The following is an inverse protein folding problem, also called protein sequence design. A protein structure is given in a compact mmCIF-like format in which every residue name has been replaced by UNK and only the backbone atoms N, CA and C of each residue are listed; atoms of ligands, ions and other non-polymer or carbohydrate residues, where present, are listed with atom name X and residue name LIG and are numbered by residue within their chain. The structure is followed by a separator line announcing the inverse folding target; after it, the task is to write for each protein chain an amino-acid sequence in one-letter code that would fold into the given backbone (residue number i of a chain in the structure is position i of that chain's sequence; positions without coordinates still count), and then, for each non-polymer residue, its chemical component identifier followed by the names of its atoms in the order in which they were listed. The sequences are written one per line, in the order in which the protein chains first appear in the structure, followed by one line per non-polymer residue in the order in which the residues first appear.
data_IF_368807580969
#
_entry.id   IF_368807580969
#
_cell.length_a   1.000
_cell.length_b   1.000
_cell.length_c   1.000
_cell.angle_alpha   90.00
_cell.angle_beta   90.00
_cell.angle_gamma   90.00
#
_symmetry.space_group_name_H-M   'P 1'
#
loop_
_entity.id
_entity.type
_entity.pdbx_description
1 polymer ?
#
# COMPACT_ATOMS: atom_id res chain seq x y z
N UNK A 1 -19.38 7.84 -22.87
CA UNK A 1 -18.92 9.34 -22.83
C UNK A 1 -17.65 9.29 -22.02
N UNK A 2 -16.59 10.18 -22.28
CA UNK A 2 -15.55 9.66 -21.68
C UNK A 2 -15.91 9.75 -20.24
N UNK A 3 -14.86 8.68 -19.68
CA UNK A 3 -14.73 8.54 -17.70
C UNK A 3 -14.61 9.86 -17.01
N UNK A 4 -15.19 10.70 -16.37
CA UNK A 4 -14.52 11.56 -15.49
C UNK A 4 -13.37 11.26 -15.05
N UNK A 5 -12.04 12.12 -14.87
CA UNK A 5 -10.86 12.41 -14.43
C UNK A 5 -10.44 13.57 -13.92
N UNK A 6 -9.71 13.67 -13.25
CA UNK A 6 -8.90 14.71 -12.09
C UNK A 6 -8.11 15.44 -12.68
N UNK A 7 -8.22 17.05 -13.20
CA UNK A 7 -7.17 17.57 -13.69
C UNK A 7 -6.38 18.62 -12.79
N UNK A 8 -7.10 18.80 -11.59
CA UNK A 8 -5.91 19.19 -10.46
C UNK A 8 -6.53 18.46 -9.34
N UNK A 9 -5.13 18.69 -7.96
CA UNK A 9 -5.03 17.75 -6.77
C UNK A 9 -3.99 18.26 -6.06
N UNK A 10 -4.67 19.64 -5.07
CA UNK A 10 -3.38 19.98 -4.32
C UNK A 10 -4.09 20.49 -2.59
N UNK A 11 -3.27 21.01 -1.86
CA UNK A 11 -3.25 20.91 -0.53
C UNK A 11 -3.61 22.96 -0.60
N UNK A 12 -4.83 23.32 0.12
CA UNK A 12 -5.11 24.83 0.44
C UNK A 12 -5.50 24.39 2.23
N UNK A 13 -4.28 24.76 2.62
CA UNK A 13 -4.48 24.25 4.20
C UNK A 13 -4.99 23.27 4.72
N UNK A 14 -5.63 22.52 5.38
CA UNK A 14 -6.07 21.22 5.60
C UNK A 14 -6.70 20.58 4.45
N UNK A 15 -7.11 21.48 3.41
CA UNK A 15 -8.42 20.78 2.63
C UNK A 15 -7.52 20.63 1.20
N UNK A 16 -7.59 19.38 1.01
CA UNK A 16 -7.61 18.74 -0.03
C UNK A 16 -8.35 19.17 -1.39
N UNK A 17 -7.65 19.75 -2.41
CA UNK A 17 -8.34 20.70 -3.13
C UNK A 17 -8.56 19.77 -4.61
N UNK A 18 -9.71 19.52 -4.97
CA UNK A 18 -10.26 18.03 -6.15
C UNK A 18 -10.70 19.10 -7.22
N UNK A 19 -10.37 19.74 -8.83
CA UNK A 19 -11.27 19.93 -9.91
C UNK A 19 -10.85 18.94 -11.29
N UNK A 20 -11.73 18.76 -11.51
CA UNK A 20 -11.80 17.69 -12.92
C UNK A 20 -13.21 18.05 -13.91
N UNK A 21 -12.61 17.00 -14.89
CA UNK A 21 -13.66 16.87 -16.23
C UNK A 21 -14.84 15.72 -15.88
N UNK A 22 -15.84 15.90 -16.21
CA UNK A 22 -17.13 14.98 -16.05
C UNK A 22 -17.20 14.46 -17.46
N UNK A 23 -16.86 15.13 -18.54
CA UNK A 23 -17.59 14.67 -19.89
C UNK A 23 -17.79 16.58 -20.73
N UNK A 24 -18.05 15.80 -22.03
CA UNK A 24 -18.62 17.01 -23.04
C UNK A 24 -19.87 17.88 -22.41
N UNK A 25 -19.55 19.16 -22.93
CA UNK A 25 -20.71 20.11 -22.60
C UNK A 25 -22.18 19.21 -22.67
N UNK A 26 -22.97 19.66 -21.55
CA UNK A 26 -24.43 19.11 -21.65
C UNK A 26 -25.02 19.78 -20.26
N UNK A 27 -26.29 18.77 -19.96
CA UNK A 27 -26.75 18.92 -18.88
C UNK A 27 -26.07 19.03 -17.11
N UNK A 28 -25.98 19.80 -15.98
CA UNK A 28 -24.89 20.26 -15.26
C UNK A 28 -25.49 19.02 -14.13
N UNK A 29 -24.93 17.52 -14.12
CA UNK A 29 -25.50 16.59 -12.63
C UNK A 29 -25.18 17.43 -11.52
N UNK A 30 -25.93 17.28 -10.70
CA UNK A 30 -25.53 16.95 -9.14
C UNK A 30 -24.20 15.81 -9.11
N UNK A 31 -23.45 16.43 -8.23
CA UNK A 31 -21.81 15.69 -7.99
C UNK A 31 -21.74 15.67 -6.01
N UNK A 32 -21.41 14.29 -6.17
CA UNK A 32 -20.52 14.46 -4.68
C UNK A 32 -19.12 12.94 -4.77
N UNK A 33 -18.75 14.35 -3.46
CA UNK A 33 -17.22 13.06 -3.35
C UNK A 33 -17.49 11.82 -2.60
N UNK A 34 -17.00 10.60 -2.56
CA UNK A 34 -17.41 9.29 -1.70
C UNK A 34 -15.88 8.59 -1.58
N UNK A 35 -15.80 9.10 -0.41
CA UNK A 35 -14.69 8.18 0.47
C UNK A 35 -15.35 7.39 1.13
N UNK A 36 -14.26 6.36 0.97
CA UNK A 36 -14.82 4.83 1.76
C UNK A 36 -13.13 4.49 2.17
N UNK A 37 -13.46 3.77 3.35
CA UNK A 37 -12.18 3.22 4.00
C UNK A 37 -12.49 1.94 3.33
N UNK A 38 -11.09 1.72 3.13
CA UNK A 38 -10.88 0.36 2.41
C UNK A 38 -11.06 -0.94 2.85
N UNK A 39 -10.65 -0.87 4.55
CA UNK A 39 -10.68 -1.61 5.59
C UNK A 39 -11.78 -1.92 6.52
N UNK A 40 -12.30 -0.87 7.23
CA UNK A 40 -13.21 -0.14 8.16
C UNK A 40 -14.44 -0.27 7.61
N UNK A 41 -14.88 0.19 5.95
CA UNK A 41 -15.80 0.38 5.02
C UNK A 41 -16.58 1.25 6.13
N UNK A 42 -16.23 2.33 6.51
CA UNK A 42 -16.32 3.99 6.71
C UNK A 42 -16.59 4.31 5.58
N UNK A 43 -17.83 5.42 5.52
CA UNK A 43 -17.95 6.48 4.55
C UNK A 43 -18.19 7.69 4.73
N UNK A 44 -17.44 8.35 3.83
CA UNK A 44 -17.98 9.68 3.98
C UNK A 44 -18.22 10.59 2.74
N UNK A 45 -19.29 11.57 2.65
CA UNK A 45 -19.81 12.15 1.15
C UNK A 45 -19.12 13.50 1.79
N UNK A 46 -18.77 14.34 1.14
CA UNK A 46 -18.53 15.38 0.46
C UNK A 46 -19.11 16.30 -0.49
N UNK A 47 -19.89 17.04 -0.65
CA UNK A 47 -20.52 18.46 -1.57
C UNK A 47 -19.67 18.25 -2.68
N UNK A 48 -19.84 18.35 -3.84
CA UNK A 48 -18.91 18.97 -4.87
C UNK A 48 -19.59 19.70 -5.89
N UNK A 49 -19.29 20.78 -6.32
CA UNK A 49 -20.00 21.47 -7.32
C UNK A 49 -19.53 20.89 -8.34
N UNK A 50 -20.62 20.83 -9.76
CA UNK A 50 -20.24 21.14 -10.99
C UNK A 50 -20.76 22.29 -11.75
N UNK A 51 -20.30 22.47 -13.02
CA UNK A 51 -20.64 23.58 -14.28
C UNK A 51 -20.16 23.05 -14.81
N UNK A 52 -20.88 24.12 -16.09
CA UNK A 52 -20.94 23.87 -17.49
C UNK A 52 -19.62 25.02 -17.49
N UNK A 53 -18.30 24.87 -18.63
CA UNK A 53 -17.13 25.79 -18.91
C UNK A 53 -17.00 24.72 -20.26
N UNK A 54 -17.28 26.20 -21.23
CA UNK A 54 -17.29 26.17 -22.51
C UNK A 54 -18.00 25.21 -22.73
N UNK A 55 -17.36 23.95 -23.56
CA UNK A 55 -17.72 22.47 -24.38
C UNK A 55 -17.63 21.38 -23.34
N UNK A 56 -17.41 21.49 -22.28
CA UNK A 56 -17.33 20.53 -20.89
C UNK A 56 -18.05 20.86 -20.01
N UNK A 57 -18.01 19.81 -19.07
CA UNK A 57 -18.38 20.06 -17.55
C UNK A 57 -17.56 19.85 -16.84
N UNK A 58 -17.62 20.17 -15.90
CA UNK A 58 -15.97 20.33 -14.82
C UNK A 58 -16.66 19.96 -13.45
N UNK A 59 -15.68 19.47 -12.73
CA UNK A 59 -16.26 19.52 -11.00
C UNK A 59 -15.13 20.08 -10.54
N UNK A 60 -15.61 20.93 -8.96
CA UNK A 60 -14.90 21.08 -8.04
C UNK A 60 -15.09 20.84 -6.54
N UNK A 61 -14.15 20.01 -6.11
CA UNK A 61 -14.70 20.18 -4.27
C UNK A 61 -13.21 20.47 -3.57
N UNK A 62 -13.72 20.39 -2.74
CA UNK A 62 -12.77 20.73 -1.29
C UNK A 62 -13.49 20.15 0.05
N UNK A 63 -12.06 19.21 0.42
CA UNK A 63 -12.22 17.82 1.27
C UNK A 63 -11.60 18.78 2.62
N UNK A 64 -12.12 19.34 3.70
CA UNK A 64 -11.29 19.63 4.39
C UNK A 64 -11.19 18.14 5.73
N UNK A 65 -10.20 17.94 5.26
CA UNK A 65 -9.66 16.64 5.89
C UNK A 65 -9.40 16.70 7.86
N UNK A 66 -9.42 18.22 8.36
CA UNK A 66 -9.29 18.29 9.94
C UNK A 66 -10.93 18.59 10.11
N UNK A 67 -11.45 18.40 9.28
CA UNK A 67 -13.28 19.36 10.27
C UNK A 67 -14.42 18.20 9.02
N UNK A 68 -13.88 16.96 8.60
CA UNK A 68 -14.74 16.52 7.67
C UNK A 68 -16.14 15.78 8.20
N UNK A 69 -16.06 15.10 9.18
CA UNK A 69 -17.30 14.37 9.86
C UNK A 69 -17.80 15.06 11.01
N UNK A 70 -18.82 16.11 11.03
CA UNK A 70 -19.22 16.65 11.67
C UNK A 70 -18.51 17.59 12.35
N UNK A 71 -17.40 18.18 11.80
CA UNK A 71 -16.47 18.90 12.43
C UNK A 71 -14.81 18.62 12.68
N UNK A 72 -15.12 16.61 13.16
CA UNK A 72 -13.83 15.78 13.53
C UNK A 72 -13.16 15.44 12.21
N UNK A 73 -11.73 15.33 12.33
CA UNK A 73 -10.51 15.35 11.35
C UNK A 73 -10.93 13.43 10.52
N UNK A 74 -10.49 13.24 9.67
CA UNK A 74 -10.44 12.22 8.71
C UNK A 74 -9.91 11.25 9.52
N UNK A 75 -10.84 10.11 10.15
CA UNK A 75 -10.19 8.94 10.68
C UNK A 75 -8.93 8.06 10.13
N UNK A 76 -7.95 7.85 10.87
CA UNK A 76 -6.72 7.40 10.30
C UNK A 76 -7.05 5.97 9.37
N UNK A 77 -6.57 5.74 8.43
CA UNK A 77 -7.16 5.15 7.70
C UNK A 77 -6.59 4.85 6.22
N UNK A 78 -6.74 4.13 4.94
CA UNK A 78 -6.62 4.18 3.72
C UNK A 78 -8.35 4.15 3.48
N UNK A 79 -8.31 5.61 2.35
CA UNK A 79 -9.63 5.98 1.87
C UNK A 79 -9.33 6.33 0.62
N UNK A 80 -10.74 5.47 -1.11
CA UNK A 80 -10.36 5.23 -1.60
C UNK A 80 -11.32 6.52 -1.86
N UNK A 81 -11.18 7.51 -2.94
CA UNK A 81 -11.73 8.75 -3.24
C UNK A 81 -12.88 8.49 -4.70
N UNK A 82 -13.49 8.68 -4.60
CA UNK A 82 -14.54 8.27 -6.47
C UNK A 82 -15.83 9.43 -5.99
N UNK A 83 -16.21 9.41 -7.45
CA UNK A 83 -16.90 10.64 -7.69
C UNK A 83 -18.54 10.13 -8.04
N UNK A 84 -19.87 9.98 -6.88
CA UNK A 84 -20.91 10.10 -7.34
C UNK A 84 -21.14 10.95 -8.49
N UNK A 85 -22.10 10.67 -9.46
CA UNK A 85 -22.67 11.71 -10.30
C UNK A 85 -24.13 11.07 -10.75
N UNK A 86 -24.76 12.07 -10.25
CA UNK A 86 -26.53 12.32 -10.70
C UNK A 86 -27.41 12.66 -9.59
N UNK A 87 -28.63 12.87 -9.54
CA UNK A 87 -29.59 12.99 -8.55
C UNK A 87 -29.46 11.23 -7.72
N UNK A 88 -30.77 10.93 -6.50
CA UNK A 88 -30.47 9.98 -6.17
C UNK A 88 -30.96 8.88 -6.36
N UNK A 89 -32.18 9.10 -7.47
CA UNK A 89 -32.35 7.36 -8.04
C UNK A 89 -31.68 7.08 -8.96
N UNK A 90 -30.94 8.14 -9.79
CA UNK A 90 -29.55 7.25 -10.89
C UNK A 90 -28.30 7.47 -10.35
N UNK A 91 -27.54 7.71 -8.91
CA UNK A 91 -26.64 7.88 -8.89
C UNK A 91 -25.41 6.70 -9.27
N UNK A 92 -24.40 7.51 -10.00
CA UNK A 92 -23.47 6.00 -10.30
C UNK A 92 -22.18 6.66 -9.40
N UNK A 93 -21.34 5.87 -9.16
CA UNK A 93 -20.30 5.86 -8.77
C UNK A 93 -19.10 5.20 -9.58
N UNK A 94 -17.87 6.52 -9.58
CA UNK A 94 -17.14 6.44 -10.42
C UNK A 94 -16.08 6.40 -9.90
N UNK A 95 -14.69 6.04 -10.49
CA UNK A 95 -13.54 5.93 -9.68
C UNK A 95 -12.98 7.53 -10.78
N UNK A 96 -12.30 8.17 -9.45
CA UNK A 96 -11.74 9.60 -10.11
C UNK A 96 -9.72 8.56 -10.93
N UNK A 97 -10.07 8.92 -11.58
CA UNK A 97 -8.44 8.71 -12.20
C UNK A 97 -7.88 9.57 -12.66
N UNK A 98 -6.92 9.68 -12.82
CA UNK A 98 -5.63 10.84 -13.32
C UNK A 98 -5.88 11.18 -14.62
N UNK A 99 -6.13 12.31 -15.03
CA UNK A 99 -6.31 13.24 -16.12
C UNK A 99 -5.19 13.06 -17.16
N UNK A 100 -4.47 13.50 -18.34
CA UNK A 100 -3.63 13.90 -19.00
C UNK A 100 -2.96 15.24 -18.46
N UNK A 101 -1.38 15.15 -18.04
CA UNK A 101 -1.09 16.14 -17.92
C UNK A 101 -0.96 16.64 -16.37
N UNK A 102 -1.36 16.07 -15.69
CA UNK A 102 -1.69 16.03 -13.95
C UNK A 102 -0.47 15.32 -13.74
N UNK A 103 0.11 15.76 -12.76
CA UNK A 103 1.24 15.20 -11.65
C UNK A 103 0.91 14.00 -10.87
N UNK A 104 1.24 13.29 -10.57
CA UNK A 104 1.02 11.70 -10.14
C UNK A 104 1.96 11.63 -8.63
N UNK A 105 2.68 13.06 -8.83
CA UNK A 105 3.23 12.68 -7.27
C UNK A 105 2.68 12.61 -6.42
N UNK A 106 3.00 12.07 -4.95
CA UNK A 106 2.06 12.01 -3.99
C UNK A 106 2.05 13.20 -3.11
N UNK A 107 0.66 14.00 -2.54
CA UNK A 107 0.81 15.16 -2.40
C UNK A 107 0.71 15.12 -0.74
N UNK A 108 1.71 15.40 0.02
CA UNK A 108 1.69 15.43 1.29
C UNK A 108 1.03 16.68 2.37
N UNK A 109 0.21 16.09 3.38
CA UNK A 109 -0.08 17.22 4.45
C UNK A 109 0.57 16.96 5.52
N UNK A 110 0.86 18.00 6.53
CA UNK A 110 1.39 17.47 7.95
C UNK A 110 0.09 18.82 8.60
N UNK A 111 -0.88 18.00 9.14
CA UNK A 111 -1.42 18.94 10.10
C UNK A 111 -1.48 18.60 10.84
N UNK A 112 -0.99 20.36 11.50
CA UNK A 112 -0.55 20.61 13.08
C UNK A 112 -1.35 19.54 14.14
N UNK A 113 -0.95 18.54 15.09
CA UNK A 113 -1.23 18.06 16.38
C UNK A 113 -1.57 16.60 15.34
N UNK A 114 -1.59 16.51 14.48
CA UNK A 114 -2.12 15.03 13.69
C UNK A 114 -1.67 14.45 12.73
N UNK A 115 -2.11 13.30 12.81
CA UNK A 115 -1.46 12.34 11.94
C UNK A 115 -0.79 12.71 10.37
N UNK A 116 -0.10 12.69 9.74
CA UNK A 116 0.09 12.91 8.14
C UNK A 116 -0.69 12.30 7.09
N UNK A 117 -1.09 12.95 6.27
CA UNK A 117 -2.42 12.95 5.36
C UNK A 117 -1.59 12.59 3.99
N UNK A 118 -1.78 11.78 2.87
CA UNK A 118 -1.09 11.54 1.44
C UNK A 118 -2.32 11.63 0.58
N UNK A 119 -2.16 12.01 -0.11
CA UNK A 119 -2.95 12.18 -1.09
C UNK A 119 -2.54 11.38 -2.35
N UNK A 120 -2.87 10.06 -3.40
CA UNK A 120 -1.77 10.09 -4.42
C UNK A 120 -2.65 9.18 -4.99
N UNK A 121 -2.21 8.86 -6.27
CA UNK A 121 -2.91 7.59 -7.38
C UNK A 121 -2.63 5.88 -7.20
N UNK A 122 -3.70 5.52 -6.55
CA UNK A 122 -2.94 3.77 -6.36
C UNK A 122 -2.80 3.39 -7.49
N UNK A 123 -2.21 1.85 -7.62
CA UNK A 123 -1.64 0.98 -8.79
C UNK A 123 -2.70 0.84 -9.74
N UNK A 124 -4.07 0.93 -9.24
CA UNK A 124 -5.09 0.78 -10.32
C UNK A 124 -5.39 2.49 -11.14
N UNK A 125 -4.77 3.35 -10.78
CA UNK A 125 -4.97 5.48 -11.25
C UNK A 125 -5.98 5.89 -10.17
N UNK A 126 -6.54 4.99 -9.46
CA UNK A 126 -7.66 5.58 -8.50
C UNK A 126 -7.33 6.67 -7.77
N UNK A 127 -7.67 7.68 -7.37
CA UNK A 127 -7.14 8.73 -6.16
C UNK A 127 -7.50 7.82 -5.00
N UNK A 128 -6.70 7.80 -3.91
CA UNK A 128 -6.66 7.57 -2.80
C UNK A 128 -5.89 8.79 -1.27
N UNK A 129 -6.58 8.21 -0.53
CA UNK A 129 -5.98 9.20 0.81
C UNK A 129 -5.68 8.57 2.04
N UNK A 130 -4.35 8.53 2.53
CA UNK A 130 -3.44 7.33 3.09
C UNK A 130 -3.37 8.69 4.78
N UNK A 131 -4.07 8.06 5.78
CA UNK A 131 -3.97 8.84 6.88
C UNK A 131 -3.36 8.10 8.12
N UNK A 132 -2.14 8.79 8.84
CA UNK A 132 -1.34 8.57 9.58
C UNK A 132 -0.35 7.14 8.99
N UNK A 133 -0.13 6.56 8.01
CA UNK A 133 0.96 5.89 7.21
C UNK A 133 0.98 4.65 7.78
N UNK A 134 -0.33 4.07 8.91
CA UNK A 134 0.07 2.70 9.55
C UNK A 134 0.18 1.59 7.86
N UNK A 135 0.84 0.47 8.31
CA UNK A 135 0.84 -0.77 7.07
C UNK A 135 -0.68 -0.79 7.17
N UNK A 136 -0.67 -1.07 5.02
CA UNK A 136 -1.91 -1.75 4.62
C UNK A 136 -1.88 -2.83 4.14
N UNK A 137 -2.61 -3.72 3.69
CA UNK A 137 -2.87 -4.83 3.10
C UNK A 137 -2.83 -4.53 1.97
N UNK A 138 -1.91 -5.01 1.01
CA UNK A 138 -1.76 -4.48 -0.42
C UNK A 138 -2.16 -5.78 -1.42
N UNK A 139 -2.13 -7.29 -0.45
CA UNK A 139 -2.80 -8.81 -1.21
C UNK A 139 -1.27 -9.51 -1.09
N UNK A 140 -0.93 -9.83 -2.90
CA UNK A 140 -0.28 -11.30 -1.82
C UNK A 140 0.95 -11.17 -3.13
N UNK A 141 1.71 -11.26 -2.97
CA UNK A 141 3.29 -11.70 -4.14
C UNK A 141 3.81 -13.20 -3.96
N UNK A 142 4.65 -13.29 -4.66
CA UNK A 142 5.01 -14.77 -4.69
C UNK A 142 6.43 -14.57 -5.00
N UNK A 143 7.40 -15.07 -3.55
CA UNK A 143 8.43 -15.35 -3.95
C UNK A 143 9.21 -15.93 -5.17
N UNK A 144 9.76 -15.66 -5.92
CA UNK A 144 10.93 -16.54 -7.05
C UNK A 144 11.62 -17.53 -6.54
N UNK A 145 12.14 -17.08 -5.29
CA UNK A 145 13.13 -18.35 -4.68
C UNK A 145 13.24 -17.94 -3.19
N UNK A 146 13.70 -19.26 -2.44
CA UNK A 146 13.73 -19.34 -1.03
C UNK A 146 14.75 -20.25 -1.01
N UNK A 147 16.22 -19.89 -0.49
CA UNK A 147 17.14 -20.69 -0.44
C UNK A 147 18.30 -20.37 0.78
N UNK A 148 18.94 -21.46 0.71
CA UNK A 148 19.97 -21.49 2.37
C UNK A 148 21.04 -21.02 1.58
N UNK A 149 21.90 -20.26 2.24
CA UNK A 149 23.17 -19.39 2.26
C UNK A 149 23.72 -20.14 3.29
N UNK A 150 24.73 -20.89 3.09
CA UNK A 150 25.48 -22.02 3.98
C UNK A 150 26.44 -21.07 4.69
N UNK A 151 27.23 -19.85 3.66
CA UNK A 151 28.92 -19.10 4.11
C UNK A 151 27.88 -18.27 5.22
N UNK A 152 26.58 -17.41 5.32
CA UNK A 152 26.22 -16.56 6.28
C UNK A 152 25.57 -17.52 7.35
N UNK A 153 24.57 -18.06 7.05
CA UNK A 153 23.78 -19.14 7.56
C UNK A 153 22.33 -18.28 7.56
N UNK A 154 22.13 -17.73 6.63
CA UNK A 154 21.38 -16.58 6.28
C UNK A 154 20.10 -17.95 5.31
N UNK A 155 18.67 -17.70 5.33
CA UNK A 155 17.59 -18.11 4.75
C UNK A 155 16.91 -16.78 3.87
N UNK A 156 17.61 -16.58 2.78
CA UNK A 156 17.67 -15.40 1.54
C UNK A 156 16.36 -16.24 0.68
N UNK A 157 15.49 -14.49 0.65
CA UNK A 157 14.23 -14.90 -0.10
C UNK A 157 14.31 -13.47 -1.02
N UNK A 158 14.11 -14.25 -2.32
CA UNK A 158 13.96 -13.06 -3.42
C UNK A 158 12.69 -13.38 -4.24
N UNK A 159 12.42 -11.75 -5.24
CA UNK A 159 11.28 -12.12 -5.75
C UNK A 159 11.02 -10.83 -6.49
N UNK A 160 9.71 -10.33 -6.85
CA UNK A 160 9.50 -9.59 -7.85
C UNK A 160 8.01 -8.76 -7.73
N UNK A 161 8.38 -7.67 -8.07
CA UNK A 161 6.85 -7.32 -8.29
C UNK A 161 6.42 -6.46 -9.73
N UNK A 162 5.60 -6.72 -9.85
CA UNK A 162 5.55 -5.84 -11.31
C UNK A 162 4.36 -4.60 -11.24
N UNK A 163 5.60 -3.66 -11.55
CA UNK A 163 5.05 -1.97 -11.26
C UNK A 163 5.21 -1.74 -12.53
N UNK A 164 4.45 -1.48 -13.11
CA UNK A 164 3.90 -0.22 -14.21
C UNK A 164 4.84 0.90 -14.49
N UNK A 165 5.25 1.75 -13.12
CA UNK A 165 6.32 2.88 -13.05
C UNK A 165 6.14 3.25 -11.72
N UNK A 166 7.48 3.10 -11.51
CA UNK A 166 8.36 3.60 -9.93
C UNK A 166 8.57 5.20 -10.37
N UNK A 167 7.74 6.33 -9.71
CA UNK A 167 7.94 7.48 -9.82
C UNK A 167 8.93 8.30 -8.48
N UNK A 168 9.07 7.39 -7.72
CA UNK A 168 9.28 7.88 -6.29
C UNK A 168 10.33 7.21 -5.48
N UNK A 169 11.15 7.23 -4.27
CA UNK A 169 11.54 5.97 -3.80
C UNK A 169 10.76 5.07 -2.82
N UNK A 170 11.44 4.28 -2.56
CA UNK A 170 10.64 3.08 -2.28
C UNK A 170 11.72 2.21 -1.48
N UNK A 171 11.08 1.89 -0.40
CA UNK A 171 12.26 1.29 0.77
C UNK A 171 11.18 -0.42 0.99
N UNK A 172 12.28 -0.91 1.20
CA UNK A 172 11.64 -2.62 1.30
C UNK A 172 11.76 -3.24 2.98
N UNK A 173 11.05 -3.92 3.90
CA UNK A 173 11.51 -4.46 4.75
C UNK A 173 10.56 -5.61 4.98
N UNK A 174 11.63 -6.66 4.74
CA UNK A 174 10.52 -8.29 5.37
C UNK A 174 10.07 -8.64 6.82
N UNK A 175 8.87 -8.08 6.79
CA UNK A 175 8.12 -8.72 8.00
C UNK A 175 8.03 -10.07 8.48
N UNK A 176 8.36 -10.51 9.44
CA UNK A 176 8.57 -11.76 9.96
C UNK A 176 7.13 -11.92 11.28
N UNK A 177 6.31 -12.27 11.26
CA UNK A 177 5.35 -12.40 12.32
C UNK A 177 5.12 -13.69 13.11
N UNK A 178 5.22 -14.09 14.39
CA UNK A 178 5.35 -15.32 14.80
C UNK A 178 3.66 -15.65 14.91
N UNK A 179 2.88 -17.01 14.50
CA UNK A 179 2.43 -17.21 14.57
C UNK A 179 1.43 -17.41 16.08
N UNK A 180 2.19 -17.65 16.83
CA UNK A 180 1.39 -17.48 18.45
C UNK A 180 1.64 -16.20 19.32
N UNK A 181 1.98 -15.17 19.26
CA UNK A 181 2.23 -14.70 19.95
C UNK A 181 2.33 -13.19 18.96
N UNK A 182 2.72 -11.70 19.45
CA UNK A 182 2.54 -10.52 18.86
C UNK A 182 4.19 -9.97 18.33
N UNK A 183 5.11 -11.39 18.40
CA UNK A 183 6.24 -10.88 18.16
C UNK A 183 6.59 -10.86 16.29
N UNK A 184 7.33 -9.76 16.21
CA UNK A 184 7.92 -9.53 14.82
C UNK A 184 9.53 -9.20 14.52
N UNK A 185 9.83 -9.61 13.42
CA UNK A 185 11.14 -9.76 13.35
C UNK A 185 11.06 -9.29 11.88
N UNK A 186 11.90 -8.19 11.80
CA UNK A 186 11.95 -7.10 10.70
C UNK A 186 13.50 -7.34 10.00
N UNK A 187 13.38 -7.23 8.59
CA UNK A 187 15.01 -7.86 7.72
C UNK A 187 14.70 -6.36 6.67
N UNK A 188 15.60 -5.57 7.03
CA UNK A 188 15.66 -4.44 5.43
C UNK A 188 16.09 -5.59 4.49
N UNK A 189 15.02 -5.09 3.13
CA UNK A 189 14.72 -5.86 1.99
C UNK A 189 15.67 -4.92 1.13
N UNK A 190 16.94 -5.49 0.20
CA UNK A 190 17.45 -5.15 -0.93
C UNK A 190 16.58 -4.75 -1.97
N UNK A 191 16.65 -3.77 -2.51
CA UNK A 191 15.07 -3.35 -3.47
C UNK A 191 16.19 -3.05 -5.07
N UNK A 192 16.27 -3.51 -6.14
CA UNK A 192 16.88 -3.57 -7.46
C UNK A 192 15.80 -3.14 -8.44
N UNK A 193 15.49 -2.21 -8.98
CA UNK A 193 14.56 -1.57 -9.82
C UNK A 193 14.91 -1.83 -11.31
N UNK A 194 14.52 -2.91 -12.38
CA UNK A 194 14.56 -3.16 -13.47
C UNK A 194 13.25 -2.74 -14.38
N UNK A 195 13.79 -2.72 -15.68
CA UNK A 195 12.05 -2.56 -16.78
C UNK A 195 10.85 -3.00 -16.31
N UNK A 196 9.74 -2.48 -15.99
CA UNK A 196 8.83 -2.94 -15.46
C UNK A 196 8.19 -4.02 -14.21
N UNK A 197 9.53 -3.96 -13.27
CA UNK A 197 9.55 -4.73 -11.96
C UNK A 197 10.49 -4.08 -10.58
N UNK A 198 9.71 -4.20 -9.67
CA UNK A 198 10.83 -3.99 -8.58
C UNK A 198 11.42 -5.44 -8.23
N UNK A 199 12.36 -6.10 -8.41
CA UNK A 199 12.96 -6.91 -7.55
C UNK A 199 13.51 -6.59 -6.20
N UNK A 200 13.22 -7.75 -5.24
CA UNK A 200 13.14 -7.66 -4.00
C UNK A 200 13.79 -8.63 -3.75
N UNK A 201 15.30 -8.39 -2.26
CA UNK A 201 16.17 -9.70 -1.70
C UNK A 201 16.35 -9.39 -0.33
N UNK A 202 15.80 -10.24 0.28
CA UNK A 202 16.18 -9.92 2.15
C UNK A 202 16.69 -11.33 2.47
N UNK A 203 17.90 -11.29 3.44
CA UNK A 203 18.60 -12.41 4.12
C UNK A 203 18.24 -12.44 5.86
N UNK A 204 17.46 -13.30 6.16
CA UNK A 204 17.24 -13.48 7.49
C UNK A 204 18.27 -14.72 8.12
N UNK A 205 18.46 -13.72 9.01
CA UNK A 205 19.92 -14.23 9.87
C UNK A 205 19.11 -15.78 10.65
N UNK A 206 19.90 -16.48 10.53
CA UNK A 206 19.61 -18.24 11.21
C UNK A 206 19.89 -18.31 12.66
N UNK A 207 21.29 -17.90 12.84
CA UNK A 207 22.41 -18.62 13.42
C UNK A 207 23.15 -17.40 13.86
N UNK A 208 23.59 -16.62 12.71
CA UNK A 208 24.54 -14.95 13.88
C UNK A 208 23.83 -14.02 12.66
N UNK A 209 23.39 -13.50 13.41
CA UNK A 209 23.49 -12.05 12.75
C UNK A 209 25.18 -10.92 13.39
N UNK A 210 25.73 -10.28 12.57
CA UNK A 210 26.85 -9.46 12.52
C UNK A 210 26.44 -8.18 13.38
N UNK A 211 25.35 -7.55 13.82
CA UNK A 211 24.74 -6.62 14.02
C UNK A 211 23.08 -7.11 14.89
N UNK A 212 22.12 -7.94 14.25
CA UNK A 212 21.13 -8.08 14.30
C UNK A 212 21.01 -9.31 15.42
N UNK A 213 20.25 -9.85 16.53
CA UNK A 213 19.70 -11.13 16.88
C UNK A 213 19.69 -11.84 15.86
N UNK A 214 19.91 -13.55 15.69
CA UNK A 214 19.24 -14.15 14.67
C UNK A 214 17.74 -14.93 15.23
N UNK A 215 16.77 -14.90 14.03
CA UNK A 215 15.75 -14.98 14.41
C UNK A 215 15.47 -16.37 15.28
N UNK A 216 14.54 -16.19 16.47
CA UNK A 216 14.24 -16.89 17.13
C UNK A 216 13.57 -18.28 17.13
N UNK A 217 13.22 -19.51 17.83
CA UNK A 217 12.56 -20.09 17.31
C UNK A 217 10.97 -20.09 17.50
N UNK A 218 10.50 -20.79 16.20
CA UNK A 218 8.99 -20.41 15.73
C UNK A 218 8.49 -20.76 14.87
N UNK A 219 7.22 -20.46 14.52
CA UNK A 219 6.80 -20.41 12.83
C UNK A 219 6.69 -19.49 12.71
N UNK A 220 7.01 -18.20 11.69
CA UNK A 220 6.73 -16.94 11.43
C UNK A 220 6.24 -16.86 9.70
N UNK A 221 5.05 -16.17 9.96
CA UNK A 221 4.56 -16.18 8.56
C UNK A 221 5.05 -14.96 7.97
N UNK A 222 5.38 -14.66 6.64
CA UNK A 222 6.03 -13.51 5.83
C UNK A 222 5.06 -12.57 5.08
N UNK A 223 5.67 -11.49 5.10
CA UNK A 223 5.43 -9.99 4.49
C UNK A 223 6.23 -9.60 4.46
N UNK A 224 6.26 -8.60 3.25
CA UNK A 224 6.81 -7.64 2.59
C UNK A 224 6.20 -6.29 2.48
N UNK A 225 6.62 -5.64 3.38
CA UNK A 225 6.36 -4.22 3.58
C UNK A 225 7.13 -3.16 2.91
N UNK A 226 6.27 -2.47 1.87
CA UNK A 226 7.29 -1.42 0.89
C UNK A 226 6.59 -0.27 1.83
N UNK A 227 7.65 0.97 1.95
CA UNK A 227 7.77 2.12 2.35
C UNK A 227 7.71 2.62 1.26
N UNK A 228 6.89 3.78 0.69
CA UNK A 228 7.08 5.49 0.26
C UNK A 228 6.50 6.28 0.55
N UNK A 229 7.12 7.43 0.74
CA UNK A 229 6.48 8.76 0.34
C UNK A 229 5.73 8.63 2.15
N UNK A 230 6.11 8.00 3.11
CA UNK A 230 5.32 7.87 4.39
C UNK A 230 4.15 6.93 4.45
N UNK A 231 4.01 6.43 3.34
CA UNK A 231 2.91 5.20 3.60
C UNK A 231 3.56 3.85 3.37
N UNK A 232 2.79 2.90 4.07
CA UNK A 232 3.28 1.43 4.11
C UNK A 232 2.28 0.45 3.65
N UNK A 233 3.08 -0.12 2.53
CA UNK A 233 2.06 -1.39 1.67
C UNK A 233 2.44 -2.76 2.23
N UNK A 234 1.71 -3.81 2.51
CA UNK A 234 2.29 -4.65 3.65
C UNK A 234 1.90 -6.06 2.02
N UNK A 235 2.46 -7.23 1.92
CA UNK A 235 2.27 -7.90 0.38
C UNK A 235 2.68 -9.15 1.60
N UNK A 236 0.90 -9.97 2.09
CA UNK A 236 1.61 -11.25 1.92
C UNK A 236 2.40 -11.95 1.25
N UNK A 237 3.34 -12.97 1.54
CA UNK A 237 4.55 -13.70 0.70
C UNK A 237 3.85 -14.90 0.52
N UNK A 238 3.69 -15.06 -0.63
CA UNK A 238 3.69 -16.75 -1.03
C UNK A 238 4.71 -17.54 -1.45
N UNK A 239 5.10 -18.87 -1.41
CA UNK A 239 6.31 -19.40 -0.75
C UNK A 239 6.79 -19.64 -2.29
N UNK A 240 8.31 -19.93 -2.79
CA UNK A 240 8.53 -20.60 -3.31
C UNK A 240 8.34 -21.83 -4.02
N UNK A 241 8.91 -22.25 -5.37
CA UNK A 241 8.66 -23.62 -5.56
C UNK A 241 9.67 -24.46 -4.81
N UNK A 242 10.75 -24.40 -3.98
CA UNK A 242 11.40 -24.92 -3.65
C UNK A 242 11.85 -24.47 -2.37
N UNK A 243 11.72 -25.60 -1.41
CA UNK A 243 11.43 -25.09 0.23
C UNK A 243 12.84 -25.18 0.53
N UNK A 244 13.09 -24.52 2.01
CA UNK A 244 14.28 -24.65 2.69
C UNK A 244 14.20 -25.70 3.62
N UNK A 245 14.84 -26.94 3.25
CA UNK A 245 14.85 -27.40 5.02
C UNK A 245 16.25 -28.18 5.23
N UNK A 246 17.00 -27.87 6.41
CA UNK A 246 18.42 -27.73 6.46
C UNK A 246 18.38 -27.86 7.88
N UNK A 247 19.88 -28.43 8.41
CA UNK A 247 19.77 -29.04 10.29
C UNK A 247 20.78 -27.86 10.03
N UNK A 248 20.94 -26.71 11.32
CA UNK A 248 21.99 -26.13 11.93
C UNK A 248 22.13 -25.84 13.13
N UNK A 249 23.78 -25.61 13.73
CA UNK A 249 23.84 -25.85 14.76
C UNK A 249 23.39 -24.54 15.52
N UNK A 250 22.69 -24.61 16.47
CA UNK A 250 22.48 -23.28 17.28
C UNK A 250 22.82 -23.39 19.08
N UNK A 251 23.11 -23.18 19.71
CA UNK A 251 23.52 -22.77 20.94
C UNK A 251 23.22 -24.28 20.98
N UNK A 252 24.59 -25.09 21.08
CA UNK A 252 24.83 -26.62 21.24
C UNK A 252 23.77 -27.20 20.59
N UNK A 253 23.12 -27.12 20.00
CA UNK A 253 21.78 -28.35 19.54
C UNK A 253 21.61 -28.04 18.34
N UNK A 254 21.73 -28.89 17.26
CA UNK A 254 20.73 -28.78 16.30
C UNK A 254 19.75 -28.60 15.93
N UNK A 255 18.73 -27.67 15.00
CA UNK A 255 17.86 -27.15 15.02
C UNK A 255 17.82 -27.29 13.58
N UNK A 256 16.18 -27.47 13.49
CA UNK A 256 15.72 -27.64 11.92
C UNK A 256 15.54 -25.85 11.49
N UNK A 257 15.73 -25.46 10.22
CA UNK A 257 15.37 -24.61 9.46
C UNK A 257 14.42 -24.71 8.06
N UNK A 258 13.31 -24.60 8.52
CA UNK A 258 12.62 -25.11 6.94
C UNK A 258 11.48 -23.55 6.40
N UNK A 259 11.56 -23.59 5.41
CA UNK A 259 9.86 -23.14 4.56
C UNK A 259 9.35 -23.77 3.93
N UNK A 260 7.99 -23.08 3.97
CA UNK A 260 6.58 -23.18 3.53
C UNK A 260 7.21 -23.97 1.52
N UNK A 261 6.37 -24.04 1.06
CA UNK A 261 6.54 -24.76 -0.40
C UNK A 261 5.39 -24.02 -1.27
N UNK A 262 5.20 -23.39 -2.21
CA UNK A 262 3.67 -22.90 -3.17
C UNK A 262 2.70 -24.13 -3.25
N UNK A 263 1.82 -23.60 -3.18
CA UNK A 263 1.13 -22.20 -3.88
C UNK A 263 0.76 -21.54 -2.19
N UNK A 264 1.71 -22.05 -0.92
CA UNK A 264 0.85 -22.02 0.07
C UNK A 264 1.53 -20.40 0.71
N UNK A 265 1.51 -19.62 1.83
CA UNK A 265 1.84 -18.70 2.42
C UNK A 265 3.11 -18.89 2.80
N UNK A 266 4.28 -17.99 2.82
CA UNK A 266 5.69 -18.16 3.27
C UNK A 266 5.61 -17.99 4.79
N UNK A 267 6.39 -19.38 4.30
CA UNK A 267 6.83 -19.32 6.16
C UNK A 267 8.19 -19.91 6.45
N UNK A 268 9.05 -19.26 7.48
CA UNK A 268 10.15 -19.91 7.70
C UNK A 268 10.01 -20.29 9.14
N UNK A 269 10.00 -21.80 9.55
CA UNK A 269 10.12 -22.14 10.75
C UNK A 269 11.66 -22.68 11.69
N UNK A 270 11.86 -21.89 12.62
CA UNK A 270 12.87 -22.25 13.12
C UNK A 270 12.65 -23.32 14.28
N UNK A 271 13.14 -24.92 14.58
CA UNK A 271 13.44 -25.39 15.78
C UNK A 271 12.38 -26.32 15.20
N UNK A 272 11.72 -27.19 16.16
CA UNK A 272 10.58 -28.39 16.43
C UNK A 272 9.18 -27.35 15.54
N UNK A 273 8.65 -27.73 14.97
CA UNK A 273 7.06 -27.61 14.34
C UNK A 273 6.24 -27.76 15.67
#
# INVERSE_FOLDING_TARGET
MPEPHLTEVGWAGSALLLAGRLGPGGPVPEVELVLSDREEGAVVRVPATAAARGDAVTFEARVDIAAITNGDPLPGGLWEVRLAVGGPAERTVLPLRRGPGLDAAPQRLFPPGSAAVIAYFDRDGILAVDVGGRPHAAGSARADATHWNAARREVVIAGHLDLREINMPVSGTLVLSERHSDRTFEVIALLEERPGRLCYTAAVPVTRAIVDEPLPRGTWDVSLCLGFSGMHRELRLLAAGEPVDVRVWRRLRHTRVASSVAPDPLTITIGRA
#
